data_IF_772437131305
#
_entry.id   IF_772437131305
#
_cell.length_a   1.000
_cell.length_b   1.000
_cell.length_c   1.000
_cell.angle_alpha   90.00
_cell.angle_beta   90.00
_cell.angle_gamma   90.00
#
_symmetry.space_group_name_H-M   'P 1'
#
loop_
_entity.id
_entity.type
_entity.pdbx_description
1 polymer ?
#
# COMPACT_ATOMS: atom_id res chain seq x y z
N UNK A 1 -40.19 80.09 -2.64
CA UNK A 1 -41.32 80.28 -3.36
C UNK A 1 -40.57 79.03 -4.79
N UNK A 2 -41.19 78.32 -4.70
CA UNK A 2 -41.30 76.98 -6.02
C UNK A 2 -40.69 77.69 -7.38
N UNK A 3 -39.98 76.71 -8.47
CA UNK A 3 -40.21 75.72 -8.58
C UNK A 3 -39.57 74.90 -9.94
N UNK A 4 -38.89 73.57 -9.96
CA UNK A 4 -38.73 72.55 -10.98
C UNK A 4 -38.14 73.40 -12.28
N UNK A 5 -37.11 72.58 -13.14
CA UNK A 5 -37.00 71.36 -13.48
C UNK A 5 -35.91 71.68 -14.82
N UNK A 6 -35.97 70.45 -15.62
CA UNK A 6 -36.07 68.82 -15.94
C UNK A 6 -35.31 67.83 -16.86
N UNK A 7 -35.51 66.60 -16.92
CA UNK A 7 -33.97 66.30 -18.09
C UNK A 7 -33.88 66.07 -19.54
N UNK A 8 -32.74 66.30 -19.83
CA UNK A 8 -31.98 65.38 -21.09
C UNK A 8 -31.15 64.67 -21.27
N UNK A 9 -30.59 63.67 -22.29
CA UNK A 9 -29.43 63.42 -22.48
C UNK A 9 -29.44 62.37 -23.18
N UNK A 10 -28.62 62.13 -24.76
CA UNK A 10 -27.37 61.77 -24.28
C UNK A 10 -26.74 62.35 -25.48
N UNK A 11 -25.55 61.30 -25.96
CA UNK A 11 -24.79 60.03 -25.55
C UNK A 11 -23.09 59.94 -25.75
N UNK A 12 -22.49 59.00 -25.93
CA UNK A 12 -21.19 57.99 -25.40
C UNK A 12 -19.90 58.95 -26.48
N UNK A 13 -18.74 58.89 -26.18
CA UNK A 13 -17.79 58.72 -26.81
C UNK A 13 -16.08 58.90 -25.97
N UNK A 14 -16.16 57.32 -25.90
CA UNK A 14 -14.02 57.26 -25.89
C UNK A 14 -12.99 57.59 -24.73
N UNK A 15 -12.51 56.71 -24.02
CA UNK A 15 -11.54 56.33 -23.19
C UNK A 15 -10.00 57.18 -23.33
N UNK A 16 -9.33 57.41 -22.00
CA UNK A 16 -8.01 57.37 -21.99
C UNK A 16 -7.47 57.29 -20.54
N UNK A 17 -6.55 56.21 -20.20
CA UNK A 17 -6.05 55.62 -19.49
C UNK A 17 -5.33 56.39 -18.49
N UNK A 18 -5.00 56.89 -16.68
CA UNK A 18 -4.09 57.28 -16.05
C UNK A 18 -3.25 56.10 -15.73
N UNK A 19 -2.03 56.48 -16.11
CA UNK A 19 -0.54 55.34 -15.25
C UNK A 19 -0.81 56.27 -13.77
N UNK A 20 -0.90 54.99 -12.83
CA UNK A 20 -0.37 54.96 -11.77
C UNK A 20 0.15 53.88 -11.42
N UNK A 21 1.92 53.97 -11.85
CA UNK A 21 2.36 52.67 -11.48
C UNK A 21 3.28 52.52 -9.90
N UNK A 22 2.64 51.14 -9.10
CA UNK A 22 2.93 50.97 -7.70
C UNK A 22 4.19 50.00 -8.27
N UNK A 23 4.93 50.36 -7.64
CA UNK A 23 6.08 49.43 -7.55
C UNK A 23 5.79 48.29 -6.18
N UNK A 24 6.18 46.99 -6.58
CA UNK A 24 5.75 45.80 -6.15
C UNK A 24 6.68 45.68 -5.57
N UNK A 25 7.37 45.31 -4.51
CA UNK A 25 8.82 44.83 -4.26
C UNK A 25 9.26 43.38 -3.94
N UNK A 26 10.24 43.30 -5.13
CA UNK A 26 10.69 42.04 -5.70
C UNK A 26 11.20 41.15 -4.43
N UNK A 27 11.35 41.65 -2.88
CA UNK A 27 11.76 41.21 -2.21
C UNK A 27 10.52 40.17 -1.10
N UNK A 28 9.64 40.43 -1.46
CA UNK A 28 8.60 39.76 -0.91
C UNK A 28 8.72 37.83 -1.74
N UNK A 29 8.59 37.43 -2.87
CA UNK A 29 8.71 36.71 -3.44
C UNK A 29 9.66 35.40 -3.74
N UNK A 30 10.79 35.92 -1.76
CA UNK A 30 11.85 34.85 -1.53
C UNK A 30 11.74 34.63 -0.20
N UNK A 31 10.64 35.15 0.43
CA UNK A 31 10.21 34.31 1.54
C UNK A 31 9.16 33.20 1.35
N UNK A 32 9.19 32.59 0.67
CA UNK A 32 7.96 31.62 0.45
C UNK A 32 8.29 30.31 0.14
N UNK A 33 9.97 30.43 0.15
CA UNK A 33 10.55 29.16 -0.38
C UNK A 33 10.62 28.00 1.21
N UNK A 34 9.71 28.26 2.19
CA UNK A 34 9.95 27.54 3.30
C UNK A 34 8.53 26.68 3.70
N UNK A 35 7.36 26.52 2.87
CA UNK A 35 5.90 25.96 2.96
C UNK A 35 7.09 24.75 2.44
N UNK A 36 6.66 23.65 3.78
CA UNK A 36 6.86 22.01 3.45
C UNK A 36 5.75 21.91 2.43
N UNK A 37 6.32 21.41 1.32
CA UNK A 37 5.66 21.22 0.01
C UNK A 37 4.26 20.44 0.20
N UNK A 38 3.44 21.31 -0.22
CA UNK A 38 1.52 20.85 0.72
C UNK A 38 1.28 19.37 -0.10
N UNK A 39 1.17 18.52 0.77
CA UNK A 39 1.21 17.19 0.28
C UNK A 39 0.08 17.20 -0.75
N UNK A 40 0.41 17.03 -2.31
CA UNK A 40 -0.70 16.95 -3.26
C UNK A 40 -1.64 15.83 -2.90
N UNK A 41 -2.71 15.53 -2.84
CA UNK A 41 -3.53 14.85 -2.74
C UNK A 41 -3.98 14.08 -3.78
N UNK A 42 -2.98 13.65 -4.83
CA UNK A 42 -2.47 12.73 -5.55
C UNK A 42 -2.96 11.39 -5.32
N UNK A 43 -4.35 11.08 -5.70
CA UNK A 43 -4.67 9.85 -5.31
C UNK A 43 -4.90 8.66 -3.98
N UNK A 44 -5.80 8.89 -3.36
CA UNK A 44 -5.65 8.31 -1.99
C UNK A 44 -5.51 6.51 -2.23
N UNK A 45 -6.11 6.21 -3.22
CA UNK A 45 -5.43 4.92 -3.52
C UNK A 45 -3.63 4.96 -4.31
N UNK A 46 -2.85 4.15 -4.07
CA UNK A 46 -1.60 3.99 -4.90
C UNK A 46 -2.29 3.20 -6.32
N UNK A 47 -1.16 3.52 -7.55
CA UNK A 47 -1.55 3.33 -9.17
C UNK A 47 -0.98 1.66 -9.08
N UNK A 48 -1.18 0.90 -7.90
CA UNK A 48 -0.95 -0.42 -7.50
C UNK A 48 -1.52 -1.21 -6.86
N UNK A 49 -2.75 -0.21 -6.42
CA UNK A 49 -3.96 -0.75 -5.34
C UNK A 49 -4.73 -1.78 -6.22
N UNK A 50 -4.60 -2.99 -4.81
CA UNK A 50 -5.16 -4.23 -5.40
C UNK A 50 -4.99 -5.45 -6.44
N UNK A 51 -3.11 -4.79 -6.83
CA UNK A 51 -2.57 -5.49 -7.80
C UNK A 51 -2.17 -6.69 -6.92
N UNK A 52 -1.49 -6.48 -5.96
CA UNK A 52 -1.04 -7.55 -4.39
C UNK A 52 -2.20 -8.17 -4.00
N UNK A 53 -1.94 -9.65 -3.55
CA UNK A 53 -3.02 -9.96 -3.17
C UNK A 53 -2.39 -10.84 -1.67
N UNK A 54 -3.22 -11.81 -0.63
CA UNK A 54 -2.57 -12.78 0.12
C UNK A 54 -1.62 -13.38 -0.23
N UNK A 55 -2.02 -14.15 -1.61
CA UNK A 55 -0.79 -15.18 -1.95
C UNK A 55 0.17 -14.26 -2.51
N UNK A 56 0.57 -13.40 -2.80
CA UNK A 56 1.58 -12.59 -3.31
C UNK A 56 2.45 -12.35 -1.43
N UNK A 57 1.51 -12.30 -0.70
CA UNK A 57 2.09 -11.98 0.92
C UNK A 57 2.56 -13.29 1.62
N UNK A 58 1.74 -14.39 0.90
CA UNK A 58 2.09 -16.05 1.57
C UNK A 58 3.78 -16.21 0.68
N UNK A 59 3.59 -15.94 -0.35
CA UNK A 59 4.75 -16.31 -1.06
C UNK A 59 6.24 -15.28 -0.72
N UNK A 60 6.12 -14.30 -0.45
CA UNK A 60 7.11 -13.03 0.44
C UNK A 60 7.31 -13.36 1.66
N UNK A 61 6.31 -13.22 2.62
CA UNK A 61 6.40 -13.39 3.93
C UNK A 61 5.33 -14.22 4.44
N UNK A 62 5.44 -15.41 4.33
CA UNK A 62 5.02 -16.72 4.82
C UNK A 62 3.94 -16.81 6.55
N UNK A 63 5.25 -16.40 7.46
CA UNK A 63 4.81 -16.13 8.73
C UNK A 63 4.24 -15.30 8.86
N UNK A 64 3.48 -13.83 8.56
CA UNK A 64 2.92 -12.62 8.36
C UNK A 64 1.53 -13.43 8.07
N UNK A 65 1.38 -13.43 6.42
CA UNK A 65 0.44 -13.94 5.90
C UNK A 65 -0.33 -15.36 7.15
N UNK A 66 0.51 -16.04 7.55
CA UNK A 66 -0.13 -17.20 7.96
C UNK A 66 -1.07 -16.32 9.40
N UNK A 67 -0.48 -15.46 9.83
CA UNK A 67 -0.95 -14.73 11.40
C UNK A 67 -1.74 -13.96 10.61
N UNK A 68 -1.91 -13.17 9.63
CA UNK A 68 -2.86 -12.49 8.84
C UNK A 68 -4.51 -13.33 8.74
N UNK A 69 -4.32 -15.09 8.57
CA UNK A 69 -5.35 -15.78 8.16
C UNK A 69 -6.11 -16.50 9.52
N UNK A 70 -4.54 -16.28 10.62
CA UNK A 70 -5.39 -16.29 11.79
C UNK A 70 -6.63 -15.46 12.17
N UNK A 71 -5.93 -14.13 12.31
CA UNK A 71 -7.06 -13.28 12.61
C UNK A 71 -8.37 -12.93 11.86
N UNK A 72 -8.09 -13.41 10.40
CA UNK A 72 -9.53 -13.44 9.99
C UNK A 72 -10.07 -14.83 10.49
N UNK A 73 -9.88 -16.08 10.41
CA UNK A 73 -10.65 -16.98 11.00
C UNK A 73 -10.52 -16.58 12.44
N UNK A 74 -10.04 -15.85 13.82
CA UNK A 74 -10.38 -15.78 14.77
C UNK A 74 -11.73 -14.46 14.81
N UNK A 75 -11.61 -14.19 13.77
CA UNK A 75 -12.99 -12.79 13.54
C UNK A 75 -13.74 -13.50 13.09
N UNK A 76 -13.52 -14.18 12.04
CA UNK A 76 -15.01 -15.13 11.37
C UNK A 76 -15.72 -16.29 12.64
N UNK A 77 -14.89 -16.49 13.52
CA UNK A 77 -15.28 -17.26 14.42
C UNK A 77 -15.89 -16.50 15.67
N UNK A 78 -15.02 -15.51 15.91
CA UNK A 78 -16.41 -14.34 16.36
C UNK A 78 -17.67 -13.55 16.09
N UNK A 79 -17.97 -13.51 15.29
CA UNK A 79 -18.34 -13.39 14.08
C UNK A 79 -20.06 -14.50 14.01
N UNK A 80 -19.65 -15.07 13.87
CA UNK A 80 -20.67 -16.97 14.45
C UNK A 80 -21.19 -17.27 15.33
N UNK A 81 -20.26 -16.86 16.82
CA UNK A 81 -20.60 -17.01 17.84
C UNK A 81 -21.62 -15.42 18.31
N UNK A 82 -21.69 -14.32 17.63
CA UNK A 82 -22.70 -13.11 17.98
C UNK A 82 -23.48 -13.28 17.13
N UNK A 83 -23.84 -13.68 15.75
CA UNK A 83 -24.59 -14.38 15.00
C UNK A 83 -25.86 -15.27 15.10
N UNK A 84 -25.07 -16.12 16.25
CA UNK A 84 -26.15 -17.50 16.00
C UNK A 84 -26.92 -17.49 17.84
N UNK A 85 -28.64 -17.63 16.84
CA UNK A 85 -29.60 -17.28 17.52
C UNK A 85 -29.78 -17.99 18.90
N UNK A 86 -29.20 -19.30 18.84
CA UNK A 86 -29.99 -20.19 19.66
C UNK A 86 -28.92 -20.25 21.05
N UNK A 87 -27.90 -19.27 20.97
CA UNK A 87 -26.79 -19.55 21.72
C UNK A 87 -27.67 -18.10 23.02
N UNK A 88 -28.06 -18.18 24.40
CA UNK A 88 -28.12 -17.74 25.37
C UNK A 88 -27.13 -16.42 25.84
N UNK A 89 -26.98 -15.44 26.23
CA UNK A 89 -26.30 -14.93 26.40
C UNK A 89 -25.27 -15.25 27.74
N UNK A 90 -25.60 -15.93 28.13
CA UNK A 90 -24.03 -16.55 29.37
C UNK A 90 -23.52 -17.61 28.04
N UNK A 91 -24.00 -18.33 27.50
CA UNK A 91 -23.43 -19.14 26.67
C UNK A 91 -22.23 -18.22 25.29
N UNK A 92 -22.63 -17.36 24.83
CA UNK A 92 -22.88 -16.63 23.97
C UNK A 92 -21.04 -15.47 24.36
N UNK A 93 -21.22 -15.12 25.98
CA UNK A 93 -20.14 -14.38 26.31
C UNK A 93 -18.97 -15.40 26.70
N UNK A 94 -19.12 -17.04 27.22
CA UNK A 94 -18.60 -17.45 27.60
C UNK A 94 -18.04 -17.92 26.67
N UNK A 95 -18.89 -18.07 25.78
CA UNK A 95 -17.62 -18.93 23.93
C UNK A 95 -16.57 -18.10 23.29
N UNK A 96 -17.04 -16.12 23.68
CA UNK A 96 -16.19 -15.12 22.91
C UNK A 96 -14.88 -15.44 23.96
N UNK A 97 -15.26 -15.37 25.74
CA UNK A 97 -14.62 -14.81 26.52
C UNK A 97 -12.98 -16.14 26.57
N UNK A 98 -13.54 -17.08 25.89
CA UNK A 98 -12.25 -18.49 25.49
C UNK A 98 -12.11 -18.55 23.79
N UNK A 99 -12.22 -17.30 23.35
CA UNK A 99 -11.88 -17.54 21.80
C UNK A 99 -10.66 -17.31 21.42
N UNK A 100 -9.87 -18.41 21.28
CA UNK A 100 -8.18 -18.42 21.07
C UNK A 100 -8.03 -18.85 19.84
N UNK A 101 -6.97 -18.57 19.20
CA UNK A 101 -6.00 -19.05 18.27
C UNK A 101 -5.65 -20.51 17.67
N UNK A 102 -5.96 -21.49 16.85
CA UNK A 102 -5.92 -22.61 17.41
C UNK A 102 -4.41 -23.06 16.47
N UNK A 103 -3.33 -23.28 17.05
CA UNK A 103 -2.14 -23.95 16.08
C UNK A 103 -2.85 -25.00 15.17
N UNK A 104 -2.25 -24.89 13.91
CA UNK A 104 -2.39 -25.74 12.94
C UNK A 104 -1.77 -27.03 13.31
N UNK A 105 -2.80 -28.29 13.56
CA UNK A 105 -2.38 -29.56 13.63
C UNK A 105 -1.31 -30.05 12.53
N UNK A 106 -0.48 -29.60 12.88
CA UNK A 106 0.76 -30.47 12.06
C UNK A 106 1.28 -31.85 12.26
N UNK A 107 0.67 -32.65 11.48
CA UNK A 107 0.67 -33.99 11.89
C UNK A 107 2.01 -34.68 11.99
N UNK A 108 2.11 -35.68 13.46
CA UNK A 108 3.33 -35.52 13.43
C UNK A 108 3.93 -34.94 14.95
N UNK A 109 3.63 -33.75 15.26
CA UNK A 109 3.89 -33.36 16.48
C UNK A 109 3.13 -33.98 17.78
N UNK A 110 3.83 -34.30 18.84
CA UNK A 110 2.98 -35.01 19.93
C UNK A 110 2.92 -33.71 21.20
N UNK A 111 3.12 -32.37 20.63
CA UNK A 111 3.08 -31.43 21.56
C UNK A 111 1.66 -30.96 21.40
N UNK A 112 1.03 -30.61 22.83
CA UNK A 112 -0.51 -30.11 22.82
C UNK A 112 -0.45 -29.11 21.94
N UNK A 113 -1.27 -28.86 21.22
CA UNK A 113 -1.91 -27.48 21.01
C UNK A 113 -2.09 -26.53 21.44
N UNK A 114 -1.23 -24.82 21.64
CA UNK A 114 -1.53 -24.94 23.17
C UNK A 114 -2.34 -23.49 22.62
N UNK A 115 -3.40 -23.34 22.94
CA UNK A 115 -4.15 -22.14 22.41
C UNK A 115 -3.81 -20.92 23.03
N UNK A 116 -3.64 -19.79 22.25
CA UNK A 116 -3.41 -18.29 22.80
C UNK A 116 -4.45 -17.34 22.67
N UNK A 117 -5.15 -16.69 23.37
CA UNK A 117 -6.09 -15.29 23.40
C UNK A 117 -5.38 -14.26 22.72
N UNK A 118 -6.26 -13.53 22.15
CA UNK A 118 -5.59 -12.24 21.50
C UNK A 118 -5.22 -11.44 22.73
N UNK A 119 -5.45 -11.15 23.52
CA UNK A 119 -4.97 -10.64 24.77
C UNK A 119 -3.55 -10.85 24.92
N UNK A 120 -3.54 -12.28 25.18
CA UNK A 120 -2.49 -12.29 25.58
C UNK A 120 -0.49 -11.99 24.31
N UNK A 121 -1.08 -11.86 23.59
CA UNK A 121 -0.33 -11.15 22.78
C UNK A 121 -0.41 -9.73 22.59
N UNK A 122 -0.99 -9.18 23.75
CA UNK A 122 -0.50 -7.83 23.80
C UNK A 122 -0.32 -6.40 22.90
N UNK A 123 -1.36 -6.69 21.79
CA UNK A 123 -0.65 -6.13 20.74
C UNK A 123 -1.36 -4.71 20.22
N UNK A 124 -0.59 -4.00 19.69
CA UNK A 124 -1.49 -2.43 19.04
C UNK A 124 -1.58 -2.41 17.74
N UNK A 125 -2.29 -1.14 17.13
CA UNK A 125 -2.38 -1.10 15.75
C UNK A 125 -0.74 -0.29 15.40
N UNK A 126 0.22 -1.23 15.63
CA UNK A 126 1.75 -0.92 14.86
C UNK A 126 1.99 -1.56 14.36
N UNK A 127 2.46 -1.84 13.05
CA UNK A 127 3.40 -2.64 12.13
C UNK A 127 5.06 -2.06 12.94
N UNK A 128 5.15 -3.78 13.52
CA UNK A 128 6.90 -4.05 13.99
C UNK A 128 7.60 -5.15 12.62
N UNK A 129 9.09 -4.03 12.32
CA UNK A 129 9.86 -4.52 11.10
C UNK A 129 10.57 -6.01 11.89
N UNK A 130 10.45 -6.88 10.99
CA UNK A 130 11.85 -8.07 11.22
C UNK A 130 12.97 -7.43 11.86
N UNK A 131 13.27 -6.33 10.76
CA UNK A 131 14.63 -5.91 10.77
C UNK A 131 14.50 -4.12 11.09
N UNK A 132 15.61 -4.39 12.00
CA UNK A 132 16.38 -2.85 13.01
C UNK A 132 17.13 -2.53 12.08
N UNK A 133 17.87 -2.22 10.98
CA UNK A 133 18.80 -1.85 10.05
C UNK A 133 18.39 -0.67 9.88
N UNK A 134 17.07 -0.39 9.48
CA UNK A 134 16.75 0.86 9.04
C UNK A 134 16.14 1.89 9.65
N UNK A 135 16.69 1.77 11.44
CA UNK A 135 16.17 2.82 12.68
C UNK A 135 15.02 2.97 12.80
N UNK A 136 13.88 2.93 12.14
CA UNK A 136 12.38 2.45 12.52
C UNK A 136 12.23 1.37 13.19
N UNK A 137 11.43 1.57 14.22
CA UNK A 137 11.08 0.10 15.56
C UNK A 137 9.47 0.10 15.42
N UNK A 138 8.91 0.86 14.74
CA UNK A 138 7.60 0.78 14.49
C UNK A 138 7.21 2.03 13.57
N UNK A 139 5.75 1.02 13.39
CA UNK A 139 4.96 2.12 11.73
C UNK A 139 2.98 2.18 12.63
N UNK A 140 3.42 3.34 12.90
CA UNK A 140 1.30 3.26 13.47
C UNK A 140 0.56 2.93 11.35
N UNK A 141 -0.26 1.77 12.41
CA UNK A 141 -1.30 1.05 10.94
C UNK A 141 -2.25 2.33 11.11
N UNK A 142 -2.70 3.17 11.97
CA UNK A 142 -3.74 4.09 11.68
C UNK A 142 -3.38 4.88 12.74
N UNK A 143 -3.83 6.56 12.94
CA UNK A 143 -3.16 7.88 14.06
C UNK A 143 -3.66 7.09 15.07
N UNK A 144 -2.33 7.31 15.84
CA UNK A 144 -2.50 6.80 17.09
C UNK A 144 -2.11 5.69 17.66
N UNK A 145 -1.96 4.40 16.49
CA UNK A 145 -1.77 2.95 16.59
C UNK A 145 -1.42 2.63 17.85
N UNK A 146 -0.08 3.39 18.44
CA UNK A 146 0.59 2.76 18.96
C UNK A 146 -0.60 2.43 20.94
N UNK A 147 -0.99 3.69 20.92
CA UNK A 147 -1.94 3.64 22.16
C UNK A 147 -3.63 2.80 21.98
N UNK A 148 -3.21 2.25 20.89
CA UNK A 148 -4.34 1.40 20.44
C UNK A 148 -4.21 0.05 20.86
N UNK A 149 -5.33 -0.58 21.56
CA UNK A 149 -5.00 -2.17 21.84
C UNK A 149 -5.90 -2.92 20.79
N UNK A 150 -5.61 -4.32 20.31
CA UNK A 150 -6.01 -5.28 19.63
C UNK A 150 -6.72 -5.77 20.21
N UNK A 151 -8.17 -5.50 20.48
CA UNK A 151 -9.23 -6.45 20.58
C UNK A 151 -10.08 -7.23 20.20
N UNK A 152 -10.75 -8.42 20.78
CA UNK A 152 -11.38 -8.87 19.69
C UNK A 152 -12.88 -7.71 18.97
N UNK A 153 -13.24 -6.89 19.43
CA UNK A 153 -13.83 -6.34 18.90
C UNK A 153 -13.58 -5.40 17.39
N UNK A 154 -12.24 -5.26 17.51
CA UNK A 154 -11.40 -4.25 16.29
C UNK A 154 -10.25 -5.22 15.37
N UNK A 155 -10.07 -6.67 15.83
CA UNK A 155 -9.42 -7.49 15.24
C UNK A 155 -9.28 -7.72 13.69
N UNK A 156 -10.48 -7.36 13.21
CA UNK A 156 -10.93 -6.93 11.28
C UNK A 156 -10.31 -6.01 11.05
N UNK A 157 -10.18 -4.78 11.18
CA UNK A 157 -10.03 -3.31 11.44
C UNK A 157 -8.34 -3.84 11.24
N UNK A 158 -7.70 -4.23 12.07
CA UNK A 158 -6.25 -4.56 12.86
C UNK A 158 -5.84 -5.63 11.34
N UNK A 159 -6.48 -6.37 11.23
CA UNK A 159 -5.87 -7.46 10.04
C UNK A 159 -5.86 -6.31 8.55
N UNK A 160 -7.09 -5.80 8.41
CA UNK A 160 -7.54 -5.18 7.02
C UNK A 160 -6.25 -4.20 7.19
N UNK A 161 -6.10 -3.27 7.97
CA UNK A 161 -5.14 -2.27 8.56
C UNK A 161 -3.90 -2.76 7.81
N UNK A 162 -3.48 -4.01 8.60
CA UNK A 162 -1.38 -4.64 8.66
C UNK A 162 -2.27 -5.25 7.00
N UNK A 163 -3.29 -5.79 6.61
CA UNK A 163 -2.78 -6.15 5.10
C UNK A 163 -2.40 -4.51 3.91
N UNK A 164 -3.11 -4.05 4.21
CA UNK A 164 -2.98 -2.61 3.38
C UNK A 164 -2.05 -1.72 4.07
N UNK A 165 -1.39 -2.10 5.02
CA UNK A 165 0.20 -1.73 4.99
C UNK A 165 1.19 -2.38 4.25
N UNK A 166 1.15 -4.07 4.64
CA UNK A 166 2.16 -4.94 3.71
C UNK A 166 2.04 -4.86 2.15
N UNK A 167 1.14 -4.43 1.83
CA UNK A 167 0.28 -4.59 0.17
C UNK A 167 0.52 -3.37 -0.85
N UNK A 168 0.07 -2.25 0.34
CA UNK A 168 0.03 -0.93 -0.11
C UNK A 168 0.73 -0.17 0.20
N UNK A 169 0.54 0.47 1.91
CA UNK A 169 0.69 2.00 2.37
C UNK A 169 2.48 1.84 2.78
N UNK A 170 2.93 0.61 3.23
CA UNK A 170 4.35 0.52 3.81
C UNK A 170 5.37 0.45 2.68
N UNK A 171 5.19 -0.17 1.58
CA UNK A 171 5.22 0.41 -0.30
C UNK A 171 5.72 1.50 -1.09
N UNK A 172 4.87 2.15 -0.64
CA UNK A 172 4.00 2.97 -1.57
C UNK A 172 5.06 4.01 -1.64
N UNK A 173 6.11 4.17 -1.47
CA UNK A 173 7.21 5.72 -1.54
C UNK A 173 8.19 4.48 -2.54
N UNK A 174 8.78 3.38 -2.32
CA UNK A 174 9.40 2.67 -3.14
C UNK A 174 8.75 2.55 -4.49
N UNK A 175 7.65 2.21 -4.34
CA UNK A 175 6.92 1.92 -5.68
C UNK A 175 6.99 3.04 -6.52
N UNK A 176 6.07 4.42 -5.65
CA UNK A 176 6.59 5.49 -6.62
C UNK A 176 8.21 6.19 -7.20
N UNK A 177 8.98 5.77 -6.00
CA UNK A 177 10.53 6.16 -6.73
C UNK A 177 10.59 4.75 -7.74
N UNK A 178 10.73 3.70 -7.91
CA UNK A 178 10.41 2.72 -9.27
C UNK A 178 9.85 2.71 -9.96
N UNK A 179 8.32 3.54 -10.10
CA UNK A 179 7.85 3.95 -11.14
C UNK A 179 8.23 5.27 -12.13
N UNK A 180 8.75 5.98 -10.87
CA UNK A 180 9.29 7.22 -11.30
C UNK A 180 10.70 7.08 -12.02
N UNK A 181 11.31 5.84 -11.37
CA UNK A 181 13.05 5.57 -12.60
C UNK A 181 12.85 4.58 -13.67
N UNK A 182 11.74 3.87 -13.60
CA UNK A 182 11.13 3.14 -14.68
C UNK A 182 11.00 3.85 -15.93
N UNK A 183 10.06 5.33 -15.95
CA UNK A 183 8.79 5.72 -16.78
C UNK A 183 10.52 7.02 -17.45
N UNK A 184 11.77 7.32 -16.83
CA UNK A 184 12.40 8.07 -17.64
C UNK A 184 13.41 7.56 -18.23
N UNK A 185 13.55 5.68 -18.63
CA UNK A 185 13.80 5.01 -19.26
C UNK A 185 12.73 4.40 -20.47
N UNK A 186 12.00 4.11 -19.79
CA UNK A 186 10.65 3.78 -20.65
C UNK A 186 9.50 3.62 -20.17
N UNK A 187 8.35 4.42 -20.93
CA UNK A 187 6.94 4.61 -20.41
C UNK A 187 6.49 3.52 -19.50
N UNK A 188 6.09 3.25 -18.72
CA UNK A 188 5.11 1.94 -17.82
C UNK A 188 4.01 1.67 -18.69
N UNK A 189 3.02 2.71 -19.10
CA UNK A 189 1.82 2.68 -20.22
C UNK A 189 2.54 1.78 -21.01
N UNK A 190 3.50 1.78 -21.67
CA UNK A 190 3.69 0.82 -22.81
C UNK A 190 3.72 -0.75 -22.56
N UNK A 191 3.97 -1.02 -21.62
CA UNK A 191 4.10 -2.12 -21.01
C UNK A 191 2.29 -2.86 -21.18
N UNK A 192 1.29 -1.86 -21.17
CA UNK A 192 -0.39 -2.66 -20.92
C UNK A 192 -0.48 -3.30 -22.08
N UNK A 193 -0.03 -3.67 -22.69
CA UNK A 193 -0.10 -4.61 -24.22
C UNK A 193 0.53 -6.23 -23.61
N UNK A 194 1.17 -6.27 -22.84
CA UNK A 194 1.52 -7.10 -22.53
C UNK A 194 0.93 -8.15 -20.91
N UNK A 195 0.86 -9.42 -21.02
CA UNK A 195 0.84 -9.33 -19.76
C UNK A 195 2.02 -10.00 -18.78
N UNK A 196 2.12 -9.85 -17.57
CA UNK A 196 3.49 -9.99 -16.54
C UNK A 196 3.84 -11.34 -16.78
N UNK A 197 3.85 -12.05 -17.57
CA UNK A 197 4.84 -13.47 -17.61
C UNK A 197 5.55 -12.81 -19.07
N UNK A 198 4.67 -12.50 -20.13
CA UNK A 198 4.94 -11.71 -21.23
C UNK A 198 6.32 -10.64 -20.65
N UNK A 199 6.38 -9.90 -20.23
CA UNK A 199 6.93 -8.63 -19.31
C UNK A 199 8.37 -9.50 -18.77
N UNK A 200 8.09 -10.65 -18.11
CA UNK A 200 9.14 -11.44 -17.40
C UNK A 200 9.85 -11.81 -18.47
N UNK A 201 9.41 -12.48 -19.02
CA UNK A 201 10.17 -13.14 -20.34
C UNK A 201 10.98 -11.74 -21.39
N UNK A 202 10.55 -10.85 -21.13
CA UNK A 202 11.29 -9.94 -21.93
C UNK A 202 12.10 -9.21 -20.89
N UNK A 203 12.44 -9.11 -19.22
CA UNK A 203 13.22 -9.07 -18.89
C UNK A 203 14.30 -9.36 -18.37
N UNK A 204 14.03 -10.85 -18.09
CA UNK A 204 14.58 -12.06 -17.62
C UNK A 204 15.20 -13.15 -18.64
N UNK A 205 14.37 -12.97 -20.11
CA UNK A 205 14.81 -14.07 -20.92
C UNK A 205 13.79 -15.11 -20.73
N UNK A 206 13.98 -15.87 -21.30
CA UNK A 206 13.53 -17.58 -21.52
C UNK A 206 14.07 -18.10 -19.82
N UNK A 207 13.88 -18.48 -19.22
CA UNK A 207 14.26 -19.45 -18.19
C UNK A 207 14.45 -20.47 -18.10
N UNK A 208 13.72 -21.22 -18.96
CA UNK A 208 13.88 -22.97 -19.60
C UNK A 208 14.38 -22.85 -21.23
N UNK A 209 15.20 -22.34 -21.30
CA UNK A 209 16.14 -22.44 -23.04
C UNK A 209 15.84 -23.73 -23.64
N UNK A 210 15.32 -24.16 -24.35
CA UNK A 210 15.46 -25.74 -25.15
C UNK A 210 16.61 -25.75 -26.21
N UNK A 211 17.74 -25.90 -25.79
CA UNK A 211 18.97 -26.16 -26.55
C UNK A 211 19.33 -27.40 -27.24
N UNK A 212 19.11 -27.40 -28.90
CA UNK A 212 19.23 -28.41 -29.70
C UNK A 212 20.98 -28.69 -29.73
N UNK A 213 21.46 -30.04 -30.26
CA UNK A 213 22.93 -30.22 -30.05
C UNK A 213 23.36 -29.32 -31.08
N UNK A 214 22.36 -28.70 -32.23
CA UNK A 214 23.06 -27.85 -33.58
C UNK A 214 22.81 -26.67 -32.55
N UNK A 215 22.36 -26.08 -32.06
CA UNK A 215 22.66 -25.05 -31.28
C UNK A 215 24.22 -24.66 -30.67
N UNK A 216 24.04 -25.86 -29.56
CA UNK A 216 25.32 -25.85 -28.54
C UNK A 216 26.46 -25.45 -29.60
N UNK A 217 26.41 -26.89 -30.81
CA UNK A 217 27.69 -26.36 -31.90
C UNK A 217 28.06 -25.20 -32.38
N UNK A 218 26.64 -24.68 -33.21
CA UNK A 218 27.00 -23.47 -33.63
C UNK A 218 26.71 -22.77 -32.98
N UNK A 219 26.53 -22.26 -31.50
CA UNK A 219 26.68 -20.83 -30.32
C UNK A 219 27.88 -21.54 -29.78
N UNK A 220 28.49 -22.32 -29.85
CA UNK A 220 29.63 -22.64 -28.84
C UNK A 220 31.10 -22.29 -29.79
N UNK A 221 31.71 -21.41 -29.45
CA UNK A 221 33.15 -20.86 -29.94
C UNK A 221 34.34 -21.49 -29.16
N UNK A 222 35.29 -22.87 -29.75
CA UNK A 222 36.18 -23.62 -28.80
C UNK A 222 37.35 -22.24 -29.21
N UNK A 223 38.17 -22.15 -27.84
CA UNK A 223 39.07 -21.86 -27.91
C UNK A 223 40.62 -22.31 -27.02
N UNK A 224 41.87 -21.40 -27.00
CA UNK A 224 43.13 -22.50 -26.43
C UNK A 224 43.90 -24.02 -27.65
N UNK A 225 43.48 -23.73 -28.72
CA UNK A 225 43.49 -24.92 -29.42
C UNK A 225 42.36 -26.03 -29.90
N UNK A 226 41.83 -26.10 -29.13
CA UNK A 226 40.19 -26.65 -29.75
C UNK A 226 39.62 -25.95 -30.92
N UNK A 227 39.18 -27.24 -31.72
CA UNK A 227 38.28 -27.13 -33.00
C UNK A 227 37.17 -28.13 -32.58
N UNK A 228 36.42 -27.35 -33.96
CA UNK A 228 34.81 -28.08 -33.74
C UNK A 228 34.93 -29.38 -34.54
N UNK A 229 35.86 -29.90 -35.05
CA UNK A 229 35.97 -31.09 -35.62
C UNK A 229 36.35 -32.43 -34.53
#
# INVERSE_FOLDING_TARGET
>A
MSYTGLYHCPPAGVEEDSMTSSYISEESEKELELDPPKAKQEDARPWFAGLLSSDDLADIDPPRDRFLRQLRDLSGRKRRIVSDKNLSHEARAHQLANLAFSAPSTTGSTSPSVAVRLEDLALSFQYLPSSRVYGFHAADLTPGGTDREVLLENIEEYAESLTSFCLEGGIRSQMEAFRKGFDRVFPMSKLRAFSPEEVRVMLCGDQNPKWTREDLINYTEPKLGYTRD
#
